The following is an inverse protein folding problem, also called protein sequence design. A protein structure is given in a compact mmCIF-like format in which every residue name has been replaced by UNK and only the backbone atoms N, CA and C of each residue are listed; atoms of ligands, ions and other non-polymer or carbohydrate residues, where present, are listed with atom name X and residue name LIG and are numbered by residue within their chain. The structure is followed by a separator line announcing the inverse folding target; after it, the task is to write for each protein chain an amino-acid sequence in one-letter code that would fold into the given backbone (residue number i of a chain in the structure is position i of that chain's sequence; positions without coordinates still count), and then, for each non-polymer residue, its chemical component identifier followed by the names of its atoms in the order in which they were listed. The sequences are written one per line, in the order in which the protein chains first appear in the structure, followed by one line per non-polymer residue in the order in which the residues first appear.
data_IF_715638619472
#
_entry.id   IF_715638619472
#
_cell.length_a   1.000
_cell.length_b   1.000
_cell.length_c   1.000
_cell.angle_alpha   90.00
_cell.angle_beta   90.00
_cell.angle_gamma   90.00
#
_symmetry.space_group_name_H-M   'P 1'
#
loop_
_entity.id
_entity.type
_entity.pdbx_description
1 polymer ?
#
# COMPACT_ATOMS: atom_id res chain seq x y z
N UNK A 1 -6.28 -17.53 -16.55
CA UNK A 1 -7.57 -16.55 -15.40
C UNK A 1 -6.56 -16.71 -14.04
N UNK A 2 -6.54 -15.36 -13.55
CA UNK A 2 -5.87 -15.34 -12.58
C UNK A 2 -6.42 -16.29 -10.87
N UNK A 3 -5.65 -16.73 -10.60
CA UNK A 3 -6.63 -18.22 -9.98
C UNK A 3 -6.36 -16.70 -8.29
N UNK A 4 -7.56 -17.05 -7.56
CA UNK A 4 -7.60 -16.35 -6.42
C UNK A 4 -6.59 -14.96 -6.23
N UNK A 5 -7.35 -13.93 -6.38
CA UNK A 5 -6.57 -12.40 -6.33
C UNK A 5 -6.67 -12.06 -5.07
N UNK A 6 -7.32 -13.20 -4.01
CA UNK A 6 -7.78 -12.44 -2.30
C UNK A 6 -6.44 -12.13 -1.71
N UNK A 7 -6.42 -11.53 -0.81
CA UNK A 7 -5.41 -10.72 0.02
C UNK A 7 -5.67 -10.86 1.75
N UNK A 8 -5.50 -11.14 2.81
CA UNK A 8 -6.15 -10.99 4.23
C UNK A 8 -5.99 -8.95 3.87
N UNK A 9 -4.88 -8.47 3.76
CA UNK A 9 -5.14 -7.41 3.98
C UNK A 9 -4.25 -6.58 2.92
N UNK A 10 -4.35 -5.73 2.52
CA UNK A 10 -3.52 -4.33 1.75
C UNK A 10 -2.42 -4.33 1.84
N UNK A 11 -2.09 -4.45 3.43
CA UNK A 11 -0.34 -4.70 3.41
C UNK A 11 0.06 -6.00 3.13
N UNK A 12 -0.23 -7.06 2.90
CA UNK A 12 -0.20 -8.01 1.90
C UNK A 12 0.08 -8.27 0.65
N UNK A 13 -0.94 -7.40 0.41
CA UNK A 13 -0.89 -7.44 -1.27
C UNK A 13 0.22 -6.38 -1.69
N UNK A 14 0.60 -5.46 -0.72
CA UNK A 14 1.89 -4.42 -0.96
C UNK A 14 3.21 -4.94 -0.71
N UNK A 15 3.17 -5.71 0.11
CA UNK A 15 4.23 -7.07 0.32
C UNK A 15 4.41 -8.06 -0.77
N UNK A 16 3.65 -8.62 -1.44
CA UNK A 16 3.65 -9.56 -2.49
C UNK A 16 3.64 -8.81 -3.76
N UNK A 17 3.63 -7.38 -4.07
CA UNK A 17 3.63 -6.30 -5.00
C UNK A 17 5.44 -6.13 -5.06
N UNK A 18 6.14 -5.74 -4.07
CA UNK A 18 6.98 -5.58 -3.67
C UNK A 18 8.08 -6.71 -4.09
N UNK A 19 8.12 -7.45 -4.18
CA UNK A 19 8.36 -9.01 -3.96
C UNK A 19 8.56 -9.57 -5.57
N UNK A 20 7.47 -8.97 -6.05
CA UNK A 20 7.11 -9.72 -7.68
C UNK A 20 7.11 -8.85 -8.66
N UNK A 21 7.08 -7.71 -8.50
CA UNK A 21 6.99 -6.29 -9.81
C UNK A 21 8.75 -5.92 -9.52
N UNK A 22 8.97 -5.46 -11.10
CA UNK A 22 10.60 -4.93 -11.47
C UNK A 22 10.38 -3.50 -10.70
N UNK A 23 11.68 -3.32 -10.04
CA UNK A 23 12.09 -2.35 -9.36
C UNK A 23 11.73 -0.87 -9.36
N UNK A 24 11.70 -0.61 -10.97
CA UNK A 24 11.40 0.40 -11.46
C UNK A 24 9.53 0.64 -11.15
N UNK A 25 8.79 -0.64 -11.63
CA UNK A 25 7.28 -0.25 -11.37
C UNK A 25 6.52 -0.21 -10.21
N UNK A 26 7.42 -1.08 -9.27
CA UNK A 26 7.00 -0.98 -7.53
C UNK A 26 7.33 0.37 -7.64
N UNK A 27 8.49 1.14 -7.08
CA UNK A 27 8.90 2.33 -7.32
C UNK A 27 7.51 3.69 -7.65
N UNK A 28 7.70 3.50 -9.25
CA UNK A 28 6.31 4.54 -9.47
C UNK A 28 5.21 4.40 -8.69
N UNK A 29 4.32 2.81 -8.66
CA UNK A 29 3.24 2.78 -7.61
C UNK A 29 3.40 3.21 -6.53
N UNK A 30 4.64 3.21 -6.16
CA UNK A 30 4.43 3.53 -4.24
C UNK A 30 5.13 5.38 -3.96
N UNK A 31 5.87 5.30 -5.22
CA UNK A 31 6.45 7.23 -4.96
C UNK A 31 5.13 8.31 -5.01
N UNK A 32 3.63 7.87 -5.38
CA UNK A 32 3.29 8.98 -5.78
C UNK A 32 3.74 10.35 -5.74
N UNK A 33 2.87 11.67 -5.82
CA UNK A 33 2.96 12.50 -6.36
C UNK A 33 4.66 13.36 -5.58
N UNK A 34 5.23 12.75 -4.16
CA UNK A 34 5.65 13.55 -3.79
C UNK A 34 7.25 12.17 -2.91
N UNK A 35 7.43 10.99 -3.59
CA UNK A 35 8.30 10.25 -3.31
C UNK A 35 7.68 9.66 -1.66
N UNK A 36 6.77 9.75 -1.93
CA UNK A 36 6.04 8.67 -0.79
C UNK A 36 5.39 9.24 0.21
N UNK A 37 5.60 10.47 0.51
CA UNK A 37 5.44 11.32 1.62
C UNK A 37 3.89 11.15 1.93
N UNK A 38 3.22 11.88 0.92
CA UNK A 38 1.39 11.66 1.08
C UNK A 38 0.91 10.40 1.33
N UNK A 39 2.25 9.17 1.02
CA UNK A 39 1.43 7.72 1.25
C UNK A 39 1.17 7.49 3.03
N UNK A 40 2.52 7.57 3.38
CA UNK A 40 2.63 7.72 4.92
C UNK A 40 2.40 8.16 5.52
N UNK A 41 1.69 9.41 5.80
CA UNK A 41 0.81 10.45 6.01
C UNK A 41 -0.59 10.03 6.29
N UNK A 42 -1.16 9.61 5.38
CA UNK A 42 -2.73 9.08 5.17
C UNK A 42 -2.62 8.26 5.62
N UNK A 43 -2.03 7.21 5.75
CA UNK A 43 -2.16 5.70 6.32
C UNK A 43 -2.12 6.42 8.24
N UNK A 44 -1.46 7.07 8.61
CA UNK A 44 -0.96 7.96 10.14
C UNK A 44 -2.57 8.14 10.47
N UNK A 45 -3.05 9.12 9.49
CA UNK A 45 -4.01 10.15 10.06
C UNK A 45 -5.57 9.03 9.93
N UNK A 46 -5.44 7.99 9.60
CA UNK A 46 -6.89 6.94 10.24
C UNK A 46 -6.31 6.22 11.67
N UNK A 47 -5.32 6.61 12.36
CA UNK A 47 -5.14 6.40 13.52
C UNK A 47 -4.99 7.76 14.78
N UNK A 48 -4.99 9.01 13.83
CA UNK A 48 -5.60 10.25 14.91
C UNK A 48 -7.10 9.87 14.94
N UNK A 49 -7.74 9.26 13.91
CA UNK A 49 -9.35 9.05 14.53
C UNK A 49 -9.41 8.14 15.81
N UNK A 50 -10.36 8.27 16.83
CA UNK A 50 -10.46 7.47 17.52
C UNK A 50 -12.05 6.65 17.33
N UNK A 51 -12.10 5.82 18.00
CA UNK A 51 -13.32 4.87 17.46
C UNK A 51 -14.55 5.81 18.80
N UNK A 52 -15.40 5.52 18.36
CA UNK A 52 -16.98 5.78 19.20
C UNK A 52 -17.78 4.74 19.14
N UNK A 53 -17.84 4.06 19.87
CA UNK A 53 -18.64 2.82 20.10
C UNK A 53 -20.13 2.95 20.81
#
# INVERSE_FOLDING_TARGET
MARDTWFETVAIAQQRAKKRLPKSAYSSLISASEKGVSVSDNVESFAELGFAP
#
